data_IF_002820996488
#
_entry.id   IF_002820996488
#
_cell.length_a   1.000
_cell.length_b   1.000
_cell.length_c   1.000
_cell.angle_alpha   90.00
_cell.angle_beta   90.00
_cell.angle_gamma   90.00
#
_symmetry.space_group_name_H-M   'P 1'
#
loop_
_entity.id
_entity.type
_entity.pdbx_description
1 polymer ?
#
# COMPACT_ATOMS: atom_id res chain seq x y z
N UNK A 1 15.52 24.85 50.61
CA UNK A 1 15.38 23.93 50.35
C UNK A 1 14.60 23.52 49.03
N UNK A 2 14.46 24.48 47.60
CA UNK A 2 14.09 24.74 46.52
C UNK A 2 14.85 24.81 45.46
N UNK A 3 15.64 24.40 45.07
CA UNK A 3 16.58 23.98 43.90
C UNK A 3 16.87 22.33 43.74
N UNK A 4 16.04 21.94 42.43
CA UNK A 4 16.42 20.85 41.78
C UNK A 4 15.44 19.93 41.16
N UNK A 5 14.00 20.62 41.45
CA UNK A 5 12.77 19.76 40.50
C UNK A 5 12.47 20.61 39.11
N UNK A 6 13.17 21.61 38.78
CA UNK A 6 12.83 22.13 37.59
C UNK A 6 14.01 21.74 36.15
N UNK A 7 15.11 21.23 36.60
CA UNK A 7 15.54 20.87 35.63
C UNK A 7 15.62 18.78 35.07
N UNK A 8 14.47 18.34 36.18
CA UNK A 8 14.57 17.06 35.34
C UNK A 8 13.20 17.25 34.35
N UNK A 9 11.77 18.02 34.18
CA UNK A 9 11.05 18.07 32.92
C UNK A 9 11.78 18.45 31.74
N UNK A 10 12.41 19.44 31.94
CA UNK A 10 13.50 19.71 30.53
C UNK A 10 14.04 18.38 29.73
N UNK A 11 14.30 17.53 30.62
CA UNK A 11 15.30 16.59 30.47
C UNK A 11 14.52 15.39 29.44
N UNK A 12 13.12 15.48 30.27
CA UNK A 12 12.07 14.09 29.27
C UNK A 12 11.43 14.95 28.59
N UNK A 13 10.90 16.08 28.10
CA UNK A 13 11.38 16.58 26.55
C UNK A 13 12.19 16.97 25.69
N UNK A 14 12.81 16.73 26.28
CA UNK A 14 14.63 16.36 24.92
C UNK A 14 14.12 14.74 24.31
N UNK A 15 13.48 14.05 25.59
CA UNK A 15 13.82 12.59 24.55
C UNK A 15 12.78 12.27 23.82
N UNK A 16 11.88 13.05 24.14
CA UNK A 16 10.05 12.56 23.07
C UNK A 16 10.60 13.30 21.43
N UNK A 17 11.41 14.07 21.51
CA UNK A 17 11.79 14.85 20.42
C UNK A 17 13.25 13.36 19.42
N UNK A 18 13.23 12.41 20.01
CA UNK A 18 14.09 11.38 19.14
C UNK A 18 13.37 10.39 18.96
N UNK A 19 12.39 10.47 17.35
CA UNK A 19 12.10 9.35 16.70
C UNK A 19 10.91 10.03 15.08
N UNK A 20 11.06 11.35 15.07
CA UNK A 20 10.12 11.44 14.08
C UNK A 20 10.96 11.00 13.04
N UNK A 21 12.66 11.49 12.95
CA UNK A 21 13.89 10.37 11.77
C UNK A 21 13.10 9.01 11.40
N UNK A 22 12.32 9.37 10.27
CA UNK A 22 12.07 8.16 9.61
C UNK A 22 10.29 8.00 9.08
N UNK A 23 9.81 9.00 9.33
CA UNK A 23 8.37 9.41 8.92
C UNK A 23 8.25 9.61 7.54
N UNK A 24 9.11 9.77 6.74
CA UNK A 24 9.60 10.55 5.77
C UNK A 24 9.38 9.19 4.30
N UNK A 25 10.10 7.97 5.11
CA UNK A 25 10.44 7.12 4.30
C UNK A 25 9.59 5.86 4.57
N UNK A 26 9.32 4.98 3.11
CA UNK A 26 8.87 3.65 3.43
C UNK A 26 9.69 2.78 4.05
N UNK A 27 9.09 1.97 4.70
CA UNK A 27 9.11 0.47 5.46
C UNK A 27 9.33 -0.80 4.43
N UNK A 28 10.08 -1.25 4.31
CA UNK A 28 10.36 -2.46 3.49
C UNK A 28 10.05 -3.66 4.56
N UNK A 29 8.94 -4.85 3.81
CA UNK A 29 7.87 -5.43 4.57
C UNK A 29 9.09 -7.27 3.63
N UNK A 30 8.83 -7.48 2.24
CA UNK A 30 9.15 -8.53 1.53
C UNK A 30 9.56 -8.09 0.03
N UNK A 31 9.87 -9.29 -0.49
CA UNK A 31 10.32 -9.35 -1.91
C UNK A 31 9.97 -10.66 -2.29
N UNK A 32 9.51 -10.56 -3.94
CA UNK A 32 9.86 -11.79 -4.70
C UNK A 32 10.17 -11.58 -6.34
N UNK A 33 11.45 -12.41 -6.57
CA UNK A 33 12.08 -12.53 -7.25
C UNK A 33 11.16 -12.54 -8.95
N UNK A 34 11.19 -11.58 -9.90
CA UNK A 34 10.77 -12.14 -10.99
C UNK A 34 10.72 -13.60 -11.40
N UNK A 35 10.10 -14.25 -12.70
CA UNK A 35 10.02 -15.48 -13.13
C UNK A 35 11.68 -15.75 -13.72
N UNK A 36 12.07 -14.47 -14.49
CA UNK A 36 13.39 -14.28 -15.62
C UNK A 36 14.15 -14.13 -14.54
N UNK A 37 14.22 -13.63 -12.95
CA UNK A 37 15.21 -13.62 -12.10
C UNK A 37 16.05 -12.43 -12.53
N UNK A 38 15.75 -11.16 -13.57
CA UNK A 38 16.23 -10.04 -13.91
C UNK A 38 16.02 -9.17 -12.81
N UNK A 39 14.78 -9.32 -12.22
CA UNK A 39 13.78 -8.10 -11.51
C UNK A 39 14.22 -8.84 -10.08
N UNK A 40 13.03 -7.76 -9.24
CA UNK A 40 12.61 -8.10 -8.22
C UNK A 40 11.56 -7.24 -7.70
N UNK A 41 10.36 -8.01 -7.33
CA UNK A 41 9.34 -6.93 -6.82
C UNK A 41 9.38 -6.78 -4.96
N UNK A 42 9.10 -5.73 -4.72
CA UNK A 42 9.09 -5.37 -3.25
C UNK A 42 8.19 -4.85 -2.50
N UNK A 43 7.57 -5.03 -1.58
CA UNK A 43 6.39 -4.40 -1.03
C UNK A 43 7.19 -3.37 0.36
N UNK A 44 6.44 -2.40 0.35
CA UNK A 44 7.13 -1.61 1.42
C UNK A 44 5.65 -1.03 1.60
N UNK A 45 5.12 -0.01 2.85
CA UNK A 45 4.37 0.67 3.67
C UNK A 45 4.60 1.68 3.86
N UNK A 46 4.09 3.30 4.46
CA UNK A 46 4.34 4.52 4.81
C UNK A 46 3.96 4.16 6.57
N UNK A 47 4.64 5.13 7.39
CA UNK A 47 4.82 4.96 8.65
C UNK A 47 3.55 5.33 9.25
N UNK A 48 2.40 4.76 9.65
CA UNK A 48 1.43 5.35 10.26
C UNK A 48 1.51 5.91 11.62
N UNK A 49 1.78 7.33 12.10
CA UNK A 49 1.90 7.62 13.40
C UNK A 49 0.81 7.78 14.23
N UNK A 50 -0.72 7.84 13.74
CA UNK A 50 -1.68 8.23 14.44
C UNK A 50 -3.14 7.53 13.91
N UNK A 51 -2.63 6.19 14.04
CA UNK A 51 -3.58 5.11 13.79
C UNK A 51 -4.68 5.11 12.47
N UNK A 52 -4.32 5.53 11.53
CA UNK A 52 -4.63 5.56 10.13
C UNK A 52 -4.60 4.34 9.64
N UNK A 53 -4.57 3.92 8.33
CA UNK A 53 -4.43 3.06 6.97
C UNK A 53 -3.00 3.23 6.59
N UNK A 54 -1.92 2.32 6.69
CA UNK A 54 -0.87 2.94 5.74
C UNK A 54 -1.00 2.61 3.95
N UNK A 55 -0.62 3.84 3.41
CA UNK A 55 -0.16 2.92 2.02
C UNK A 55 0.87 1.96 1.55
N UNK A 56 0.38 1.20 0.90
CA UNK A 56 0.89 0.31 0.32
C UNK A 56 1.58 0.06 -1.12
N UNK A 57 2.88 -0.16 -1.51
CA UNK A 57 3.60 0.09 -2.48
C UNK A 57 4.22 -1.07 -2.92
N UNK A 58 4.02 -1.64 -4.32
CA UNK A 58 4.67 -2.36 -5.15
C UNK A 58 5.54 -2.42 -6.15
N UNK A 59 7.06 -1.67 -5.54
CA UNK A 59 8.24 -1.26 -6.59
C UNK A 59 8.77 -2.59 -7.16
N UNK A 60 9.15 -2.31 -8.15
CA UNK A 60 10.09 -3.23 -9.33
C UNK A 60 11.83 -2.55 -9.34
N UNK A 61 12.67 -3.30 -8.95
CA UNK A 61 14.20 -3.60 -9.11
C UNK A 61 14.93 -4.10 -9.92
N UNK A 62 15.72 -3.96 -10.28
CA UNK A 62 17.09 -4.87 -10.43
C UNK A 62 17.52 -5.89 -9.51
N UNK A 63 17.49 -7.20 -10.06
CA UNK A 63 17.93 -8.22 -9.13
C UNK A 63 19.45 -7.90 -8.21
N UNK A 64 19.61 -8.26 -6.36
CA UNK A 64 20.51 -7.87 -6.57
C UNK A 64 20.89 -6.12 -5.86
N UNK A 65 19.75 -5.88 -5.30
CA UNK A 65 19.45 -4.37 -4.90
C UNK A 65 19.34 -4.41 -3.83
N UNK A 66 20.03 -3.85 -2.95
CA UNK A 66 19.88 -4.23 -1.44
C UNK A 66 18.59 -3.46 -0.90
N UNK A 67 17.53 -3.48 -0.49
CA UNK A 67 16.19 -2.86 -0.08
C UNK A 67 16.12 -2.66 0.69
N UNK A 68 16.98 -3.73 1.79
CA UNK A 68 16.95 -2.56 3.19
C UNK A 68 17.16 -1.27 3.76
N UNK A 69 18.56 -0.59 2.60
CA UNK A 69 18.98 0.48 2.78
C UNK A 69 18.70 1.30 1.84
N UNK A 70 17.42 1.02 1.40
CA UNK A 70 17.10 2.44 0.57
C UNK A 70 16.33 3.25 1.23
N UNK A 71 16.61 4.52 1.10
CA UNK A 71 15.50 5.73 1.69
C UNK A 71 14.82 6.16 0.49
N UNK A 72 13.27 5.62 0.83
CA UNK A 72 12.57 6.07 -0.48
C UNK A 72 11.25 6.86 0.34
N UNK A 73 11.20 7.89 -0.24
CA UNK A 73 10.29 8.88 0.41
C UNK A 73 9.07 8.35 0.38
N UNK A 74 8.02 8.92 1.73
CA UNK A 74 6.93 8.54 1.06
C UNK A 74 5.71 9.68 0.67
N UNK A 75 6.21 10.59 -0.22
CA UNK A 75 5.05 11.65 -0.48
C UNK A 75 5.62 12.07 -2.01
N UNK A 76 6.03 10.94 -2.89
CA UNK A 76 6.30 11.38 -4.39
C UNK A 76 5.35 11.39 -5.11
N UNK A 77 4.49 11.76 -4.86
CA UNK A 77 3.27 11.49 -5.47
C UNK A 77 2.11 12.57 -6.37
N UNK A 78 2.76 14.14 -6.31
CA UNK A 78 2.52 15.01 -6.97
C UNK A 78 3.57 16.68 -6.64
N UNK A 79 3.95 17.25 -7.87
CA UNK A 79 5.06 18.15 -7.51
C UNK A 79 6.47 17.97 -7.52
N UNK A 80 6.78 16.68 -7.82
CA UNK A 80 7.99 15.59 -7.45
C UNK A 80 9.17 16.17 -8.40
N UNK A 81 10.10 16.46 -7.82
CA UNK A 81 11.71 16.29 -8.05
C UNK A 81 12.30 15.11 -9.16
N UNK A 82 13.07 15.20 -9.89
CA UNK A 82 13.60 14.49 -10.79
C UNK A 82 13.86 13.25 -9.57
N UNK A 83 14.60 13.21 -8.76
CA UNK A 83 14.75 12.05 -8.03
C UNK A 83 13.46 11.48 -7.45
N UNK A 84 12.02 11.89 -7.18
CA UNK A 84 10.83 11.87 -6.84
C UNK A 84 10.39 10.91 -8.18
N UNK A 85 10.34 11.64 -9.46
CA UNK A 85 9.97 10.76 -10.84
C UNK A 85 10.92 9.70 -10.49
N UNK A 86 12.23 9.10 -10.53
CA UNK A 86 12.34 7.41 -10.28
C UNK A 86 11.77 6.84 -9.52
N UNK A 87 11.00 7.51 -8.64
CA UNK A 87 10.37 6.02 -7.67
C UNK A 87 9.23 6.07 -7.81
N UNK A 88 8.74 7.05 -8.58
CA UNK A 88 7.22 6.66 -9.69
C UNK A 88 7.38 5.91 -10.82
N UNK A 89 8.45 5.99 -11.34
CA UNK A 89 8.46 4.90 -12.19
C UNK A 89 9.23 3.59 -11.95
N UNK A 90 8.89 3.24 -10.79
CA UNK A 90 9.66 1.96 -10.10
C UNK A 90 8.29 1.13 -9.50
N UNK A 91 7.46 2.33 -8.92
CA UNK A 91 6.26 1.80 -8.42
C UNK A 91 4.98 1.07 -9.85
N UNK A 92 5.09 -0.03 -9.54
CA UNK A 92 3.68 -0.90 -10.20
C UNK A 92 2.68 -1.33 -9.68
N UNK A 93 2.39 -1.24 -8.83
CA UNK A 93 1.48 -1.20 -7.66
C UNK A 93 1.12 0.04 -6.46
N UNK A 94 0.03 1.01 -6.21
CA UNK A 94 -0.17 1.78 -5.34
C UNK A 94 -1.07 1.58 -4.21
N UNK A 95 -1.76 1.12 -3.10
CA UNK A 95 -3.15 1.30 -2.28
C UNK A 95 -2.91 1.62 -1.46
N UNK A 96 -3.80 2.62 -1.34
CA UNK A 96 -3.99 2.60 0.37
C UNK A 96 -5.83 2.21 0.46
N UNK A 97 -6.38 2.42 1.26
CA UNK A 97 -7.58 2.21 2.07
C UNK A 97 -7.63 2.62 3.20
N UNK A 98 -8.78 3.45 3.35
CA UNK A 98 -9.46 3.98 4.52
C UNK A 98 -10.51 2.91 4.83
N UNK A 99 -10.69 2.35 6.26
CA UNK A 99 -11.46 1.42 6.91
C UNK A 99 -11.87 0.11 5.99
N UNK A 100 -12.01 -0.72 7.14
CA UNK A 100 -12.28 -2.09 6.72
C UNK A 100 -11.40 -3.20 7.65
N UNK A 101 -11.99 -4.50 7.57
CA UNK A 101 -11.82 -5.60 8.17
C UNK A 101 -9.95 -6.09 7.31
N UNK A 102 -10.37 -6.10 6.04
CA UNK A 102 -9.59 -6.39 5.23
C UNK A 102 -8.07 -5.87 4.72
N UNK A 103 -7.55 -5.19 5.86
CA UNK A 103 -6.51 -4.46 6.02
C UNK A 103 -5.17 -5.55 6.19
N UNK A 104 -5.34 -6.92 6.84
CA UNK A 104 -4.64 -7.60 7.44
C UNK A 104 -3.49 -8.42 6.16
N UNK A 105 -2.25 -9.11 7.04
CA UNK A 105 -1.89 -9.69 6.55
C UNK A 105 -1.49 -9.62 4.41
N UNK A 106 -0.94 -7.84 4.30
CA UNK A 106 -0.51 -7.27 2.90
C UNK A 106 0.52 -8.40 2.97
N UNK A 107 0.62 -8.64 1.11
CA UNK A 107 1.76 -9.67 0.51
C UNK A 107 1.39 -9.02 -0.47
N UNK A 108 2.62 -9.64 -1.86
CA UNK A 108 2.33 -10.45 -3.05
C UNK A 108 2.38 -11.21 -3.47
N UNK A 109 2.17 -11.72 -4.94
CA UNK A 109 2.04 -13.03 -5.21
C UNK A 109 2.34 -13.24 -6.48
N UNK A 110 3.21 -13.85 -7.01
CA UNK A 110 3.22 -14.30 -8.75
C UNK A 110 2.38 -15.48 -8.75
N UNK A 111 1.20 -15.59 -9.84
CA UNK A 111 0.55 -16.38 -10.23
C UNK A 111 0.74 -16.91 -11.76
N UNK A 112 0.97 -18.05 -11.79
CA UNK A 112 1.61 -18.54 -12.76
C UNK A 112 2.43 -17.92 -14.06
N UNK A 113 3.62 -17.28 -12.98
CA UNK A 113 5.20 -17.03 -13.94
C UNK A 113 4.23 -15.27 -14.79
N UNK A 114 3.80 -14.91 -14.47
CA UNK A 114 3.02 -13.54 -14.93
C UNK A 114 2.34 -12.40 -14.19
N UNK A 115 1.68 -12.78 -13.24
CA UNK A 115 0.48 -11.82 -12.52
C UNK A 115 1.43 -11.77 -11.25
N UNK A 116 1.78 -10.24 -11.41
CA UNK A 116 2.20 -10.34 -9.57
C UNK A 116 0.40 -9.54 -9.03
N UNK A 117 0.42 -10.19 -7.98
CA UNK A 117 -0.99 -9.56 -7.24
C UNK A 117 -0.37 -9.15 -5.91
N UNK A 118 -1.14 -7.85 -5.82
CA UNK A 118 -1.18 -7.60 -4.31
C UNK A 118 -2.17 -7.82 -3.53
N UNK A 119 -2.19 -7.97 -2.45
CA UNK A 119 -3.30 -8.69 -1.31
C UNK A 119 -3.26 -8.26 -0.10
N UNK A 120 -4.57 -8.04 0.23
CA UNK A 120 -4.79 -7.50 1.68
C UNK A 120 -5.75 -8.45 2.14
N UNK A 121 -6.04 -8.73 3.29
CA UNK A 121 -6.82 -9.33 3.60
C UNK A 121 -7.87 -10.29 3.07
N UNK A 122 -7.38 -11.56 2.84
CA UNK A 122 -7.33 -11.98 1.70
C UNK A 122 -8.31 -12.01 0.38
N UNK A 123 -7.94 -10.98 -0.20
CA UNK A 123 -8.88 -9.98 -1.06
C UNK A 123 -7.60 -9.97 -2.26
N UNK A 124 -7.66 -9.77 -3.45
CA UNK A 124 -6.52 -8.42 -4.36
C UNK A 124 -6.96 -7.31 -4.40
N UNK A 125 -5.88 -6.76 -4.59
CA UNK A 125 -6.11 -5.05 -4.30
C UNK A 125 -5.43 -4.84 -5.84
N UNK A 126 -4.79 -5.11 -6.48
CA UNK A 126 -3.80 -4.82 -7.47
C UNK A 126 -3.33 -5.95 -8.64
N UNK A 127 -3.30 -5.54 -9.35
CA UNK A 127 -2.78 -6.85 -10.86
C UNK A 127 -1.56 -6.04 -11.90
N UNK A 128 -0.53 -6.39 -11.66
CA UNK A 128 0.20 -6.22 -12.80
C UNK A 128 1.17 -6.98 -13.20
N UNK A 129 0.72 -6.78 -14.95
CA UNK A 129 1.51 -8.10 -15.74
C UNK A 129 2.69 -7.96 -15.80
N UNK A 130 3.75 -8.76 -15.57
CA UNK A 130 4.89 -9.00 -15.63
C UNK A 130 5.79 -9.26 -16.95
N UNK A 131 4.81 -9.28 -17.83
CA UNK A 131 5.00 -9.67 -19.27
C UNK A 131 5.20 -8.83 -20.28
N UNK A 132 4.39 -7.99 -19.96
CA UNK A 132 3.68 -6.69 -20.57
C UNK A 132 4.54 -5.65 -19.75
N UNK A 133 4.97 -5.73 -18.57
CA UNK A 133 5.61 -4.55 -18.30
C UNK A 133 4.55 -3.60 -17.81
N UNK A 134 3.01 -4.18 -17.56
CA UNK A 134 2.65 -2.99 -17.23
C UNK A 134 0.92 -3.10 -16.06
N UNK A 135 0.71 -2.42 -15.55
CA UNK A 135 -0.07 -2.12 -14.56
C UNK A 135 -1.68 -2.54 -15.24
N UNK A 136 -2.30 -3.65 -14.82
CA UNK A 136 -3.82 -3.37 -15.21
C UNK A 136 -4.90 -3.35 -14.42
N UNK A 137 -4.90 -3.22 -12.96
CA UNK A 137 -5.72 -2.83 -11.68
C UNK A 137 -5.12 -2.69 -10.92
N UNK A 138 -5.31 -1.21 -10.90
CA UNK A 138 -4.93 -0.72 -9.60
C UNK A 138 -5.50 0.60 -8.98
N UNK A 139 -6.48 0.20 -8.17
CA UNK A 139 -7.40 1.22 -7.44
C UNK A 139 -6.66 1.67 -6.43
N UNK A 140 -6.40 2.94 -6.60
CA UNK A 140 -5.27 3.35 -5.87
C UNK A 140 -6.19 4.25 -3.87
N UNK A 141 -7.33 4.42 -4.12
CA UNK A 141 -8.26 4.27 -3.02
C UNK A 141 -9.39 3.36 -2.94
N UNK A 142 -9.72 2.41 -2.63
CA UNK A 142 -11.15 1.70 -3.06
C UNK A 142 -12.07 2.51 -2.25
N UNK A 143 -11.50 2.77 -1.12
CA UNK A 143 -12.75 3.56 -0.33
C UNK A 143 -13.25 4.83 -0.44
N UNK A 144 -12.60 5.62 -1.16
CA UNK A 144 -12.99 6.69 -1.91
C UNK A 144 -14.17 6.08 -3.32
N UNK A 145 -13.17 5.69 -3.65
CA UNK A 145 -14.12 5.08 -5.56
C UNK A 145 -15.72 4.51 -4.72
N UNK A 146 -15.34 3.57 -3.71
CA UNK A 146 -16.82 3.06 -3.18
C UNK A 146 -17.90 4.41 -3.18
N UNK A 147 -17.11 5.17 -1.61
CA UNK A 147 -18.29 6.45 -1.64
C UNK A 147 -18.74 7.26 -2.69
N UNK A 148 -17.77 7.86 -4.12
CA UNK A 148 -18.45 8.26 -4.92
C UNK A 148 -19.08 7.56 -5.83
N UNK A 149 -19.16 5.94 -5.64
CA UNK A 149 -20.90 5.25 -6.69
C UNK A 149 -21.61 5.39 -5.19
N UNK A 150 -21.70 5.87 -4.79
CA UNK A 150 -23.26 5.41 -3.99
C UNK A 150 -23.51 7.07 -3.91
N UNK A 151 -24.98 7.40 -3.98
CA UNK A 151 -25.57 8.67 -3.89
C UNK A 151 -25.77 9.06 -2.80
N UNK A 152 -25.35 10.45 -1.91
CA UNK A 152 -25.16 10.73 -0.54
C UNK A 152 -25.85 9.96 0.59
N UNK A 153 -27.55 9.97 0.29
CA UNK A 153 -28.24 9.80 0.81
C UNK A 153 -28.22 8.35 1.19
N UNK A 154 -27.71 7.62 0.65
CA UNK A 154 -27.69 6.42 0.83
C UNK A 154 -26.21 5.86 1.58
N UNK A 155 -25.19 6.87 1.53
CA UNK A 155 -23.63 7.02 2.07
C UNK A 155 -24.45 7.54 4.17
N UNK A 156 -25.24 7.96 4.05
CA UNK A 156 -25.94 8.59 5.33
C UNK A 156 -26.73 7.91 6.38
N UNK A 157 -27.27 7.33 5.27
CA UNK A 157 -28.13 5.89 5.88
C UNK A 157 -27.79 4.63 6.34
N UNK A 158 -26.71 4.32 6.12
CA UNK A 158 -26.06 3.33 6.64
C UNK A 158 -25.13 3.56 8.01
N UNK A 159 -25.55 2.48 8.73
CA UNK A 159 -24.38 2.38 9.69
C UNK A 159 -23.05 2.26 9.26
N UNK A 160 -22.02 2.32 10.98
CA UNK A 160 -20.81 1.73 10.43
C UNK A 160 -20.64 0.26 9.83
N UNK A 161 -21.17 -0.50 10.96
CA UNK A 161 -21.34 -1.87 10.55
C UNK A 161 -21.51 -2.45 8.89
N UNK A 162 -22.84 -1.65 8.31
CA UNK A 162 -23.19 -1.90 6.96
C UNK A 162 -22.44 -1.47 6.50
N UNK A 163 -21.55 -0.35 6.27
CA UNK A 163 -20.85 0.50 5.44
C UNK A 163 -19.32 -0.74 5.52
N UNK A 164 -19.33 -1.15 6.71
CA UNK A 164 -18.25 -1.92 6.17
C UNK A 164 -18.49 -2.91 5.47
N UNK A 165 -19.89 -3.69 5.33
CA UNK A 165 -20.44 -4.62 4.79
C UNK A 165 -20.30 -4.04 3.47
N UNK A 166 -21.28 -3.12 3.22
CA UNK A 166 -21.40 -2.92 1.77
C UNK A 166 -19.74 -2.85 1.41
N UNK A 167 -18.87 -2.20 1.71
CA UNK A 167 -17.73 -2.05 1.35
C UNK A 167 -16.49 -3.29 0.81
N UNK A 168 -17.29 -4.12 1.94
CA UNK A 168 -16.29 -5.46 1.69
C UNK A 168 -16.85 -6.31 0.37
N UNK A 169 -18.09 -6.19 0.38
CA UNK A 169 -18.82 -6.51 -0.85
C UNK A 169 -18.49 -6.27 -2.04
N UNK A 170 -18.30 -4.64 -1.73
CA UNK A 170 -17.90 -4.05 -3.51
C UNK A 170 -16.50 -4.42 -3.45
N UNK A 171 -15.82 -4.62 -2.56
CA UNK A 171 -14.17 -5.18 -3.23
C UNK A 171 -14.48 -6.08 -3.90
N UNK A 172 -15.21 -7.32 -3.51
CA UNK A 172 -14.98 -8.55 -3.92
C UNK A 172 -15.98 -8.51 -5.48
N UNK A 173 -16.95 -7.74 -5.82
CA UNK A 173 -17.54 -7.63 -7.24
C UNK A 173 -16.31 -6.37 -7.84
N UNK A 174 -15.49 -5.48 -7.36
CA UNK A 174 -15.11 -4.59 -8.16
C UNK A 174 -13.41 -4.79 -8.31
N UNK A 175 -13.04 -5.46 -7.81
CA UNK A 175 -11.39 -6.02 -7.30
C UNK A 175 -11.23 -7.58 -7.72
N UNK A 176 -11.71 -7.80 -6.25
CA UNK A 176 -11.38 -9.68 -6.31
C UNK A 176 -11.99 -10.60 -7.85
N UNK A 177 -12.90 -10.19 -7.98
CA UNK A 177 -13.45 -10.46 -9.29
C UNK A 177 -13.18 -10.29 -10.44
N UNK A 178 -13.28 -9.06 -11.01
CA UNK A 178 -12.25 -8.37 -11.47
C UNK A 178 -10.90 -8.93 -11.87
N UNK A 179 -9.71 -8.87 -11.26
CA UNK A 179 -8.13 -9.81 -11.21
C UNK A 179 -8.41 -11.02 -11.24
N UNK A 180 -9.56 -11.86 -10.77
CA UNK A 180 -9.87 -13.52 -10.95
C UNK A 180 -9.73 -13.67 -12.21
N UNK A 181 -10.71 -13.09 -12.76
CA UNK A 181 -11.36 -13.13 -14.51
C UNK A 181 -10.07 -12.94 -15.23
N UNK A 182 -9.35 -11.29 -15.17
CA UNK A 182 -8.78 -11.45 -15.83
C UNK A 182 -7.64 -12.56 -15.28
N UNK A 183 -7.05 -13.46 -14.68
CA UNK A 183 -6.24 -13.91 -14.43
C UNK A 183 -6.44 -15.24 -15.44
N UNK A 184 -7.92 -15.95 -15.16
CA UNK A 184 -8.28 -16.91 -15.60
C UNK A 184 -8.87 -16.90 -16.70
N UNK A 185 -9.07 -15.89 -17.70
CA UNK A 185 -9.63 -15.48 -19.43
C UNK A 185 -7.97 -15.74 -19.91
N UNK A 186 -6.58 -15.09 -19.91
CA UNK A 186 -6.26 -15.65 -20.35
C UNK A 186 -5.48 -17.26 -20.25
N UNK A 187 -6.46 -17.87 -19.78
CA UNK A 187 -6.00 -19.44 -19.51
C UNK A 187 -7.56 -19.86 -20.05
N UNK A 188 -8.00 -20.06 -21.21
CA UNK A 188 -9.56 -20.73 -21.57
C UNK A 188 -8.75 -22.28 -21.39
N UNK A 189 -9.72 -23.04 -20.58
CA UNK A 189 -9.72 -24.14 -20.16
C UNK A 189 -9.93 -25.09 -20.73
#
# INVERSE_FOLDING_TARGET
MKKNIFLLCCITLLLSACSLEGADYLVYDEQIPSPDSENVFALFHDRVIWGGDPGWYVLKFDQGTDLKKLNIPTSYISGASEEEKEWLNKSVLWNWSEAGDDTRNPHIKIIENRWLVFIRGGLYYGLYDIKENRTIVDIHSPWHTWIYSLDDDKYEALTIDERKKDFSNWKKQNMQKVIENTINSDHPL
#
